data_IF_998808357380
#
_entry.id   IF_998808357380
#
_cell.length_a   1.000
_cell.length_b   1.000
_cell.length_c   1.000
_cell.angle_alpha   90.00
_cell.angle_beta   90.00
_cell.angle_gamma   90.00
#
_symmetry.space_group_name_H-M   'P 1'
#
loop_
_entity.id
_entity.type
_entity.pdbx_description
1 polymer ?
#
# COMPACT_ATOMS: atom_id res chain seq x y z
N UNK A 1 43.42 -1.06 -4.53
CA UNK A 1 42.02 -0.70 -3.86
C UNK A 1 40.95 -0.05 -4.44
N UNK A 2 40.02 -0.60 -4.42
CA UNK A 2 38.50 0.01 -4.59
C UNK A 2 37.67 0.72 -3.66
N UNK A 3 37.70 1.90 -3.54
CA UNK A 3 37.11 2.74 -2.48
C UNK A 3 35.48 2.37 -2.74
N UNK A 4 34.90 2.60 -1.37
CA UNK A 4 33.23 2.75 -1.47
C UNK A 4 33.20 3.54 -1.64
N UNK A 5 31.92 3.36 -2.43
CA UNK A 5 30.71 4.53 -3.28
C UNK A 5 30.03 4.82 -2.04
N UNK A 6 30.04 6.27 -1.26
CA UNK A 6 28.68 6.75 -0.75
C UNK A 6 27.40 6.31 -1.03
N UNK A 7 26.84 5.68 -0.24
CA UNK A 7 25.14 5.17 -0.54
C UNK A 7 24.32 6.79 -0.11
N UNK A 8 23.92 6.96 -1.08
CA UNK A 8 22.97 8.78 -1.04
C UNK A 8 22.04 8.37 -0.14
N UNK A 9 21.75 9.61 1.07
CA UNK A 9 20.77 9.79 2.17
C UNK A 9 19.28 9.56 1.61
N UNK A 10 18.56 9.25 2.41
CA UNK A 10 16.70 9.24 1.96
C UNK A 10 16.42 10.88 1.92
N UNK A 11 16.97 11.84 2.70
CA UNK A 11 16.55 13.16 2.01
C UNK A 11 17.10 14.12 0.64
N UNK A 12 17.83 13.60 0.38
CA UNK A 12 18.49 13.98 -1.41
C UNK A 12 17.67 13.11 -2.21
N UNK A 13 17.33 12.00 -1.77
CA UNK A 13 16.27 11.12 -2.69
C UNK A 13 14.62 12.21 -2.63
N UNK A 14 14.45 12.32 -1.44
CA UNK A 14 12.59 13.13 -1.24
C UNK A 14 13.24 14.72 -2.42
N UNK A 15 14.28 15.45 -2.03
CA UNK A 15 14.72 16.67 -2.58
C UNK A 15 14.39 16.61 -3.88
N UNK A 16 15.15 15.24 -4.85
CA UNK A 16 14.66 15.07 -6.06
C UNK A 16 13.47 14.75 -7.14
N UNK A 17 12.66 14.20 -6.04
CA UNK A 17 11.28 13.83 -6.09
C UNK A 17 10.75 14.89 -6.12
N UNK A 18 11.01 16.14 -5.10
CA UNK A 18 10.10 16.97 -5.27
C UNK A 18 10.27 18.35 -6.24
N UNK A 19 11.48 18.34 -6.40
CA UNK A 19 12.36 18.76 -7.97
C UNK A 19 11.66 18.23 -9.23
N UNK A 20 11.16 16.87 -9.38
CA UNK A 20 11.14 16.47 -10.50
C UNK A 20 9.29 16.81 -10.30
N UNK A 21 8.36 16.39 -9.29
CA UNK A 21 7.09 16.78 -8.90
C UNK A 21 6.66 18.14 -9.38
N UNK A 22 7.36 19.23 -9.15
CA UNK A 22 7.22 20.70 -9.57
C UNK A 22 7.48 20.62 -10.53
N UNK A 23 8.92 20.36 -12.05
CA UNK A 23 8.76 20.51 -13.04
C UNK A 23 7.30 19.62 -13.99
N UNK A 24 7.04 18.59 -13.44
CA UNK A 24 6.33 17.93 -13.67
C UNK A 24 4.76 18.52 -13.43
N UNK A 25 4.37 19.58 -12.34
CA UNK A 25 3.17 20.31 -11.85
C UNK A 25 3.38 21.38 -12.84
N UNK A 26 4.18 22.11 -13.44
CA UNK A 26 4.41 23.20 -14.31
C UNK A 26 4.56 22.43 -15.60
N UNK A 27 5.02 21.68 -16.14
CA UNK A 27 4.66 21.21 -17.40
C UNK A 27 3.66 20.86 -17.44
N UNK A 28 2.40 20.11 -16.86
CA UNK A 28 1.73 20.15 -16.87
C UNK A 28 0.33 20.57 -16.68
N UNK A 29 0.08 22.31 -16.43
CA UNK A 29 -0.19 23.44 -16.25
C UNK A 29 -0.16 24.11 -17.60
N UNK A 30 0.92 24.45 -17.97
CA UNK A 30 1.17 24.60 -19.46
C UNK A 30 0.76 23.70 -20.59
N UNK A 31 0.73 22.45 -20.52
CA UNK A 31 -0.02 21.57 -21.45
C UNK A 31 -1.43 21.71 -21.32
N UNK A 32 -2.29 21.64 -20.49
CA UNK A 32 -3.45 21.90 -19.74
C UNK A 32 -4.07 23.57 -21.25
N UNK A 33 -3.03 24.46 -20.44
CA UNK A 33 -3.24 25.48 -21.28
C UNK A 33 -3.54 25.76 -22.77
N UNK A 34 -2.38 25.14 -22.84
CA UNK A 34 -2.07 25.40 -24.36
C UNK A 34 -3.12 24.34 -24.84
N UNK A 35 -3.94 23.55 -24.50
CA UNK A 35 -4.74 22.58 -24.91
C UNK A 35 -6.35 23.10 -24.89
N UNK A 36 -6.18 23.76 -23.67
CA UNK A 36 -7.14 25.20 -23.88
C UNK A 36 -7.32 25.89 -24.89
N UNK A 37 -6.03 26.41 -25.64
CA UNK A 37 -6.41 27.38 -26.29
C UNK A 37 -6.80 26.97 -27.84
N UNK A 38 -5.90 25.55 -27.93
CA UNK A 38 -6.10 24.70 -29.27
C UNK A 38 -7.37 24.65 -29.41
N UNK A 39 -8.56 24.51 -28.56
CA UNK A 39 -9.69 24.37 -28.38
C UNK A 39 -10.23 24.96 -28.66
N UNK A 40 -10.10 26.26 -28.44
CA UNK A 40 -11.06 27.35 -28.80
C UNK A 40 -10.60 27.83 -30.16
N UNK A 41 -9.31 27.66 -31.20
CA UNK A 41 -8.95 28.35 -31.86
C UNK A 41 -9.54 27.32 -32.86
N UNK A 42 -9.84 25.96 -33.03
CA UNK A 42 -10.22 24.94 -33.83
C UNK A 42 -11.08 24.36 -34.24
N UNK A 43 -12.49 24.98 -33.28
CA UNK A 43 -14.02 24.83 -33.33
C UNK A 43 -14.24 25.08 -34.13
N UNK A 44 -14.50 24.62 -35.07
CA UNK A 44 -15.43 24.81 -36.30
C UNK A 44 -15.84 23.53 -37.34
N UNK A 45 -15.40 22.06 -36.99
CA UNK A 45 -16.36 20.90 -37.39
C UNK A 45 -17.12 20.16 -36.55
N UNK A 46 -18.43 20.56 -36.22
CA UNK A 46 -19.35 20.10 -34.95
C UNK A 46 -18.79 18.80 -33.87
N UNK A 47 -18.11 19.79 -33.47
CA UNK A 47 -17.56 18.97 -32.31
C UNK A 47 -16.40 17.61 -31.94
N UNK A 48 -16.33 17.18 -33.62
CA UNK A 48 -15.38 15.64 -33.94
C UNK A 48 -14.10 15.46 -33.70
N UNK A 49 -13.58 17.58 -33.84
CA UNK A 49 -11.90 17.29 -33.62
C UNK A 49 -11.80 17.12 -31.91
N UNK A 50 -12.66 17.45 -31.40
CA UNK A 50 -13.11 18.21 -29.79
C UNK A 50 -12.78 16.35 -29.19
N UNK A 51 -13.57 15.48 -29.85
CA UNK A 51 -13.87 14.23 -29.49
C UNK A 51 -12.76 13.18 -29.73
N UNK A 52 -12.35 13.42 -30.97
CA UNK A 52 -11.02 12.73 -31.52
C UNK A 52 -9.80 13.21 -30.44
N UNK A 53 -9.86 14.46 -29.94
CA UNK A 53 -8.73 14.65 -28.88
C UNK A 53 -9.10 14.37 -27.34
N UNK A 54 -10.33 14.34 -27.10
CA UNK A 54 -10.83 13.64 -25.64
C UNK A 54 -10.43 12.08 -25.59
N UNK A 55 -10.77 11.78 -27.03
CA UNK A 55 -9.92 10.72 -26.85
C UNK A 55 -8.54 9.96 -26.80
N UNK A 56 -7.71 10.74 -27.11
CA UNK A 56 -6.73 10.78 -26.94
C UNK A 56 -6.13 11.03 -25.63
N UNK A 57 -6.73 11.89 -25.28
CA UNK A 57 -6.46 12.35 -23.71
C UNK A 57 -7.20 11.17 -23.17
N UNK A 58 -8.37 10.86 -22.43
CA UNK A 58 -8.53 9.76 -22.15
C UNK A 58 -7.77 8.37 -22.14
N UNK A 59 -7.05 8.05 -23.48
CA UNK A 59 -6.06 6.81 -23.81
C UNK A 59 -4.61 7.18 -23.14
N UNK A 60 -4.29 8.50 -23.23
CA UNK A 60 -3.04 9.10 -22.79
C UNK A 60 -3.16 8.84 -20.83
N UNK A 61 -4.49 9.31 -20.39
CA UNK A 61 -4.73 9.14 -18.83
C UNK A 61 -4.67 7.98 -18.20
N UNK A 62 -5.19 6.95 -19.12
CA UNK A 62 -5.37 5.34 -19.14
C UNK A 62 -3.76 4.60 -18.88
N UNK A 63 -3.20 5.47 -19.75
CA UNK A 63 -2.00 4.92 -20.30
C UNK A 63 -0.66 5.36 -18.41
N UNK A 64 -1.20 6.69 -18.53
CA UNK A 64 -0.64 6.86 -17.18
C UNK A 64 -0.65 6.34 -15.73
N UNK A 65 -1.98 6.18 -15.92
CA UNK A 65 -2.32 5.50 -14.78
C UNK A 65 -2.39 4.06 -14.45
N UNK A 66 -2.45 3.00 -15.66
CA UNK A 66 -1.54 2.01 -15.67
C UNK A 66 -0.17 1.79 -15.63
N UNK A 67 0.44 2.53 -16.06
CA UNK A 67 1.83 2.68 -15.44
C UNK A 67 2.22 2.83 -14.21
N UNK A 68 1.41 3.21 -13.57
CA UNK A 68 1.55 4.17 -12.20
C UNK A 68 1.53 2.88 -11.18
N UNK A 69 -0.37 1.90 -11.40
CA UNK A 69 -0.64 0.93 -11.23
C UNK A 69 0.58 -0.59 -11.44
N UNK A 70 1.20 -0.57 -12.14
CA UNK A 70 2.33 -1.37 -12.38
C UNK A 70 3.07 -1.37 -11.31
N UNK A 71 4.07 -0.15 -11.43
CA UNK A 71 4.77 0.34 -10.74
C UNK A 71 4.56 -0.02 -8.74
N UNK A 72 2.57 -0.16 -8.66
CA UNK A 72 2.76 -0.19 -7.42
C UNK A 72 2.34 -1.95 -7.14
N UNK A 73 2.52 -2.91 -7.87
CA UNK A 73 2.35 -4.21 -8.42
C UNK A 73 3.06 -4.84 -7.46
N UNK A 74 4.75 -4.71 -6.81
CA UNK A 74 5.52 -5.52 -6.03
C UNK A 74 4.89 -5.59 -4.65
N UNK A 75 3.73 -5.18 -4.33
CA UNK A 75 3.31 -5.18 -2.92
C UNK A 75 1.88 -5.68 -2.94
N UNK A 76 1.08 -6.06 -3.73
CA UNK A 76 -0.52 -6.19 -3.87
C UNK A 76 -0.56 -7.68 -3.98
N UNK A 77 -1.35 -8.74 -3.81
CA UNK A 77 -2.11 -9.67 -3.77
C UNK A 77 -2.77 -9.41 -5.14
N UNK A 78 -2.38 -10.51 -5.83
CA UNK A 78 -2.83 -10.96 -7.96
C UNK A 78 -4.06 -10.36 -7.76
N UNK A 79 -4.95 -10.78 -7.36
CA UNK A 79 -6.67 -10.85 -7.41
C UNK A 79 -7.18 -9.28 -7.74
N UNK A 80 -6.28 -8.75 -6.59
CA UNK A 80 -6.43 -7.00 -6.33
C UNK A 80 -6.19 -6.31 -7.58
N UNK A 81 -4.90 -6.38 -8.23
CA UNK A 81 -4.11 -5.90 -9.61
C UNK A 81 -5.26 -6.40 -10.48
N UNK A 82 -5.85 -7.65 -10.60
CA UNK A 82 -6.47 -7.91 -11.90
C UNK A 82 -7.98 -7.11 -11.57
N UNK A 83 -8.59 -6.88 -10.26
CA UNK A 83 -10.18 -6.09 -9.81
C UNK A 83 -9.53 -4.40 -10.64
N UNK A 84 -8.55 -4.12 -9.98
CA UNK A 84 -7.94 -2.66 -10.35
C UNK A 84 -7.82 -2.73 -11.89
N UNK A 85 -7.20 -3.63 -13.03
CA UNK A 85 -7.24 -3.18 -14.12
C UNK A 85 -8.96 -3.28 -14.59
N UNK A 86 -9.37 -4.29 -14.05
CA UNK A 86 -10.51 -4.42 -14.58
C UNK A 86 -11.47 -3.08 -14.56
N UNK A 87 -11.61 -2.19 -13.53
CA UNK A 87 -11.90 -0.83 -13.38
C UNK A 87 -11.51 -0.15 -13.83
N UNK A 88 -9.88 -0.04 -14.59
CA UNK A 88 -9.34 0.66 -14.86
C UNK A 88 -10.24 0.65 -17.10
N UNK A 89 -9.78 -0.81 -17.24
CA UNK A 89 -10.62 -0.90 -18.22
C UNK A 89 -12.09 -0.54 -18.61
N UNK A 90 -13.15 -1.08 -17.85
CA UNK A 90 -14.26 -0.50 -17.82
C UNK A 90 -14.47 1.53 -17.63
N UNK A 91 -13.63 2.15 -16.63
CA UNK A 91 -13.55 3.40 -16.92
C UNK A 91 -13.25 3.84 -18.24
N UNK A 92 -12.27 3.23 -19.41
CA UNK A 92 -12.00 3.57 -20.68
C UNK A 92 -13.17 3.82 -21.44
N UNK A 93 -13.93 2.43 -21.06
CA UNK A 93 -15.06 1.84 -22.19
C UNK A 93 -15.83 2.88 -21.83
N UNK A 94 -16.35 3.60 -20.14
CA UNK A 94 -17.48 4.56 -20.18
C UNK A 94 -16.71 5.47 -20.48
N UNK A 95 -15.83 6.40 -20.69
CA UNK A 95 -15.40 7.33 -21.23
C UNK A 95 -15.48 7.61 -22.50
N UNK A 96 -14.84 6.74 -23.52
CA UNK A 96 -15.17 5.87 -24.80
C UNK A 96 -16.67 6.26 -25.05
N UNK A 97 -17.56 5.28 -24.56
CA UNK A 97 -18.83 5.70 -24.72
C UNK A 97 -19.47 7.21 -24.73
N UNK A 98 -19.18 7.70 -23.07
CA UNK A 98 -19.63 8.88 -23.01
C UNK A 98 -18.84 10.18 -24.14
N UNK A 99 -17.92 9.91 -24.90
CA UNK A 99 -16.94 10.70 -25.83
C UNK A 99 -18.13 11.18 -26.90
N UNK A 100 -18.23 9.34 -27.08
CA UNK A 100 -19.33 9.29 -28.89
C UNK A 100 -20.62 9.59 -28.67
N UNK A 101 -21.07 9.83 -27.86
CA UNK A 101 -22.42 9.86 -27.45
C UNK A 101 -22.96 11.17 -27.88
N UNK A 102 -24.14 10.80 -28.35
CA UNK A 102 -24.87 11.75 -29.80
C UNK A 102 -24.98 12.97 -28.27
N UNK A 103 -25.02 14.34 -28.60
CA UNK A 103 -25.19 15.43 -27.54
C UNK A 103 -26.70 16.05 -28.11
N UNK A 104 -27.47 15.83 -26.85
CA UNK A 104 -28.89 16.36 -27.12
C UNK A 104 -28.84 17.43 -26.51
N UNK A 105 -28.74 18.22 -27.37
CA UNK A 105 -28.69 19.95 -27.20
C UNK A 105 -30.66 20.34 -27.44
N UNK A 106 -31.01 20.15 -25.32
CA UNK A 106 -32.29 20.18 -25.15
C UNK A 106 -32.17 22.25 -24.63
N UNK A 107 -32.86 22.86 -25.86
CA UNK A 107 -33.04 24.05 -25.16
C UNK A 107 -34.68 24.09 -24.12
N UNK A 108 -34.58 24.59 -22.80
CA UNK A 108 -35.84 24.71 -21.86
C UNK A 108 -35.38 26.19 -22.13
N UNK A 109 -36.28 27.06 -22.22
CA UNK A 109 -36.53 28.25 -22.05
C UNK A 109 -35.70 29.15 -22.57
N UNK A 110 -35.20 29.07 -23.96
CA UNK A 110 -34.30 29.80 -24.73
C UNK A 110 -33.19 29.94 -24.16
N UNK A 111 -32.36 29.34 -23.13
CA UNK A 111 -30.89 28.70 -22.74
C UNK A 111 -30.78 28.13 -23.45
N UNK A 112 -29.98 27.68 -23.91
CA UNK A 112 -29.23 26.73 -24.59
C UNK A 112 -27.84 25.90 -23.72
N UNK A 113 -28.36 24.86 -22.83
CA UNK A 113 -27.56 23.87 -22.21
C UNK A 113 -26.39 23.60 -22.88
N UNK A 114 -25.34 23.56 -22.51
CA UNK A 114 -24.04 23.21 -23.43
C UNK A 114 -23.47 22.01 -22.56
N UNK A 115 -24.23 20.59 -23.05
CA UNK A 115 -23.51 19.71 -21.95
C UNK A 115 -22.34 19.03 -22.31
N UNK A 116 -21.24 19.92 -22.58
CA UNK A 116 -20.15 19.81 -22.87
C UNK A 116 -19.25 19.70 -21.36
N UNK A 117 -19.42 20.51 -20.61
CA UNK A 117 -18.35 20.39 -18.91
C UNK A 117 -19.78 19.37 -18.23
N UNK A 118 -20.72 19.22 -18.36
CA UNK A 118 -21.86 18.38 -17.91
C UNK A 118 -21.22 17.16 -17.61
N UNK A 119 -21.00 16.24 -18.98
CA UNK A 119 -20.46 15.28 -19.49
C UNK A 119 -19.20 14.91 -18.65
N UNK A 120 -18.56 16.23 -18.96
CA UNK A 120 -16.98 15.93 -18.03
C UNK A 120 -16.82 15.74 -16.55
N UNK A 121 -17.78 16.21 -16.18
CA UNK A 121 -17.55 16.12 -14.43
C UNK A 121 -18.32 15.20 -14.35
N UNK A 122 -19.32 14.39 -15.08
CA UNK A 122 -20.30 13.07 -14.72
C UNK A 122 -18.99 12.34 -14.88
N UNK A 123 -18.22 12.28 -15.53
CA UNK A 123 -17.26 10.96 -16.00
C UNK A 123 -16.18 11.48 -14.58
N UNK A 124 -15.70 11.97 -14.38
CA UNK A 124 -14.96 12.16 -13.39
C UNK A 124 -15.69 11.93 -11.52
N UNK A 125 -16.93 11.96 -11.52
CA UNK A 125 -17.39 11.48 -10.59
C UNK A 125 -17.51 9.95 -10.80
N UNK A 126 -18.37 9.63 -11.60
CA UNK A 126 -17.67 8.13 -12.01
C UNK A 126 -16.19 7.82 -11.90
N UNK A 127 -15.40 8.45 -12.14
CA UNK A 127 -13.79 8.02 -11.47
C UNK A 127 -13.74 7.77 -10.14
N UNK A 128 -13.98 9.08 -9.84
CA UNK A 128 -14.54 8.83 -8.36
C UNK A 128 -14.91 7.79 -7.85
N UNK A 129 -15.92 7.09 -7.95
CA UNK A 129 -16.74 6.39 -7.48
C UNK A 129 -16.53 4.91 -7.55
N UNK A 130 -15.96 4.70 -8.98
CA UNK A 130 -15.24 3.44 -9.08
C UNK A 130 -14.08 3.13 -7.87
N UNK A 131 -13.27 4.36 -8.15
CA UNK A 131 -11.64 4.40 -6.74
C UNK A 131 -12.43 4.29 -5.69
N UNK A 132 -13.27 5.12 -5.60
CA UNK A 132 -13.84 5.34 -3.82
C UNK A 132 -14.13 3.72 -3.55
N UNK A 133 -14.76 2.85 -4.46
CA UNK A 133 -15.25 1.74 -4.65
C UNK A 133 -13.98 0.76 -4.05
N UNK A 134 -12.66 1.13 -5.03
CA UNK A 134 -11.63 -0.12 -5.19
C UNK A 134 -11.06 0.29 -4.23
N UNK A 135 -10.65 1.60 -3.30
CA UNK A 135 -10.14 2.01 -1.73
C UNK A 135 -10.92 1.22 -1.15
N UNK A 136 -12.42 1.01 -1.06
CA UNK A 136 -13.06 0.34 -0.20
C UNK A 136 -12.92 -0.73 0.32
N UNK A 137 -12.83 -1.53 -1.12
CA UNK A 137 -12.43 -2.61 -1.09
C UNK A 137 -11.01 -3.64 -0.42
N UNK A 138 -10.38 -2.66 -1.08
CA UNK A 138 -8.99 -2.41 -0.38
C UNK A 138 -8.96 -2.41 1.36
N UNK A 139 -9.32 -0.82 1.69
CA UNK A 139 -9.22 -0.51 3.10
C UNK A 139 -10.46 -2.17 3.75
N UNK A 140 -11.51 -2.51 3.47
CA UNK A 140 -12.32 -3.40 3.89
C UNK A 140 -11.88 -4.45 4.37
N UNK A 141 -11.15 -5.34 3.29
CA UNK A 141 -10.25 -6.90 3.48
C UNK A 141 -9.47 -6.82 4.36
N UNK A 142 -8.47 -5.74 4.19
CA UNK A 142 -7.42 -5.28 5.43
C UNK A 142 -8.20 -5.26 6.84
N UNK A 143 -9.36 -4.32 7.04
CA UNK A 143 -9.69 -4.52 8.41
C UNK A 143 -10.05 -6.00 8.87
N UNK A 144 -11.14 -6.62 7.64
CA UNK A 144 -11.31 -8.35 8.19
C UNK A 144 -10.04 -9.38 8.00
N UNK A 145 -9.08 -8.65 7.51
CA UNK A 145 -7.60 -9.75 7.94
C UNK A 145 -7.45 -9.89 9.31
N UNK A 146 -7.72 -8.60 10.04
CA UNK A 146 -7.27 -8.97 11.48
C UNK A 146 -8.00 -10.34 12.55
N UNK A 147 -9.31 -10.23 12.39
CA UNK A 147 -9.94 -11.30 12.38
C UNK A 147 -11.04 -11.75 11.94
N UNK A 148 -10.34 -12.91 11.10
CA UNK A 148 -11.37 -13.98 10.39
C UNK A 148 -12.42 -14.64 10.97
N UNK A 149 -13.41 -14.64 11.08
CA UNK A 149 -14.78 -15.68 11.53
C UNK A 149 -15.67 -16.17 10.07
N UNK A 150 -16.59 -17.36 10.38
CA UNK A 150 -17.04 -17.71 9.20
C UNK A 150 -18.04 -16.48 9.40
N UNK A 151 -19.11 -16.05 10.17
CA UNK A 151 -19.74 -14.90 10.11
C UNK A 151 -19.45 -13.53 9.70
N UNK A 152 -18.08 -12.80 10.19
CA UNK A 152 -17.34 -11.67 9.67
C UNK A 152 -17.36 -11.79 8.19
N UNK A 153 -17.02 -12.62 7.68
CA UNK A 153 -16.60 -13.28 6.22
C UNK A 153 -17.29 -13.36 5.35
N UNK A 154 -18.69 -13.52 5.75
CA UNK A 154 -20.16 -13.81 4.98
C UNK A 154 -20.76 -12.25 5.15
N UNK A 155 -20.66 -11.77 6.21
CA UNK A 155 -20.90 -10.06 6.16
C UNK A 155 -20.04 -9.01 5.25
N UNK A 156 -18.80 -9.54 5.37
CA UNK A 156 -17.77 -8.90 4.83
C UNK A 156 -18.28 -8.65 2.91
N UNK A 157 -18.41 -10.27 2.36
CA UNK A 157 -18.58 -10.46 1.14
C UNK A 157 -20.08 -9.92 0.81
N UNK A 158 -21.07 -9.92 1.81
CA UNK A 158 -22.16 -9.26 1.19
C UNK A 158 -22.17 -7.61 1.23
N UNK A 159 -21.60 -7.31 2.25
CA UNK A 159 -20.92 -5.85 2.23
C UNK A 159 -20.24 -5.49 0.98
N UNK A 160 -19.78 -5.87 0.48
CA UNK A 160 -18.39 -5.82 -0.80
C UNK A 160 -19.39 -5.81 -1.76
N UNK A 161 -20.41 -6.98 -1.82
CA UNK A 161 -21.39 -6.72 -3.50
C UNK A 161 -22.41 -5.44 -3.25
N UNK A 162 -22.83 -5.36 -1.86
CA UNK A 162 -23.63 -4.31 -1.87
C UNK A 162 -23.09 -2.65 -2.39
N UNK A 163 -21.61 -2.71 -2.13
CA UNK A 163 -20.72 -1.81 -2.46
C UNK A 163 -20.61 -1.31 -4.11
N UNK A 164 -20.34 -2.56 -4.36
CA UNK A 164 -20.19 -3.08 -5.74
C UNK A 164 -21.46 -2.58 -6.77
N UNK A 165 -22.41 -2.80 -6.01
CA UNK A 165 -23.99 -2.42 -6.43
C UNK A 165 -24.04 -1.05 -6.71
N UNK A 166 -24.09 -0.58 -5.50
CA UNK A 166 -24.13 0.83 -4.93
C UNK A 166 -22.98 1.54 -6.08
N UNK A 167 -21.78 1.32 -6.69
CA UNK A 167 -21.23 2.06 -7.12
C UNK A 167 -21.89 1.75 -8.69
N UNK A 168 -22.41 0.64 -9.21
CA UNK A 168 -23.21 0.93 -10.39
C UNK A 168 -24.73 1.08 -10.44
N UNK A 169 -25.11 1.22 -9.28
CA UNK A 169 -26.66 2.12 -9.20
C UNK A 169 -25.80 3.80 -9.29
N UNK A 170 -24.92 4.08 -8.69
CA UNK A 170 -24.75 5.19 -9.28
C UNK A 170 -24.05 5.79 -10.19
N UNK A 171 -23.25 4.98 -11.51
CA UNK A 171 -22.34 5.38 -12.51
C UNK A 171 -23.38 5.32 -13.90
N UNK A 172 -24.37 4.40 -13.34
CA UNK A 172 -25.59 4.20 -14.64
C UNK A 172 -26.66 5.59 -14.42
N UNK A 173 -27.19 6.50 -13.79
CA UNK A 173 -27.32 7.48 -13.94
C UNK A 173 -26.62 8.74 -14.23
N UNK A 174 -25.17 8.85 -13.54
CA UNK A 174 -24.30 9.15 -13.85
C UNK A 174 -23.89 9.45 -15.64
N UNK A 175 -23.87 8.32 -16.29
CA UNK A 175 -23.70 8.12 -17.61
C UNK A 175 -24.69 8.17 -18.64
N UNK A 176 -25.98 7.51 -18.14
CA UNK A 176 -27.44 7.73 -18.99
C UNK A 176 -27.84 9.14 -18.74
N UNK A 177 -27.82 10.44 -17.82
CA UNK A 177 -28.70 11.42 -17.09
C UNK A 177 -29.28 12.43 -18.51
N UNK A 178 -28.82 12.14 -19.30
CA UNK A 178 -29.34 12.77 -20.45
C UNK A 178 -30.21 11.88 -21.48
N UNK A 179 -30.50 10.22 -20.96
CA UNK A 179 -31.23 9.46 -22.23
C UNK A 179 -32.43 8.96 -21.36
N UNK A 180 -31.87 8.44 -19.98
CA UNK A 180 -32.78 7.85 -18.95
C UNK A 180 -32.90 8.45 -18.25
N UNK A 181 -34.47 9.17 -17.86
CA UNK A 181 -35.29 9.45 -16.56
C UNK A 181 -35.51 8.60 -15.60
N UNK A 182 -34.85 8.46 -14.56
CA UNK A 182 -34.95 7.51 -13.46
C UNK A 182 -36.22 7.92 -12.64
N UNK A 183 -36.97 7.05 -12.28
CA UNK A 183 -38.32 6.88 -11.13
C UNK A 183 -37.76 6.91 -9.75
N UNK A 184 -38.41 7.91 -9.02
CA UNK A 184 -37.88 7.91 -7.33
C UNK A 184 -37.79 6.10 -6.96
N UNK A 185 -38.65 5.22 -7.27
CA UNK A 185 -37.92 3.83 -6.54
C UNK A 185 -36.72 3.50 -6.97
N UNK A 186 -35.65 4.05 -8.09
CA UNK A 186 -34.12 3.89 -8.67
C UNK A 186 -33.67 4.49 -6.79
N UNK A 187 -34.01 5.80 -6.28
CA UNK A 187 -33.03 6.76 -5.96
C UNK A 187 -33.41 6.14 -4.43
N UNK A 188 -34.82 5.62 -3.94
CA UNK A 188 -34.94 4.93 -2.65
C UNK A 188 -34.32 3.38 -2.44
N UNK A 189 -33.67 2.69 -3.85
CA UNK A 189 -33.50 1.56 -3.43
C UNK A 189 -31.89 2.01 -3.38
N UNK A 190 -31.34 2.85 -4.05
CA UNK A 190 -29.90 3.33 -4.26
C UNK A 190 -29.18 3.68 -3.07
N UNK A 191 -30.35 4.77 -2.30
CA UNK A 191 -30.38 4.91 -0.93
C UNK A 191 -30.19 4.20 0.34
N UNK A 192 -30.92 2.82 -0.19
CA UNK A 192 -31.37 1.93 0.78
C UNK A 192 -29.83 0.98 0.92
N UNK A 193 -29.80 0.69 -0.45
CA UNK A 193 -28.23 0.15 -0.68
C UNK A 193 -27.38 1.11 0.16
N UNK A 194 -26.84 2.06 -0.45
CA UNK A 194 -26.15 2.55 0.49
C UNK A 194 -26.38 2.85 2.10
N UNK A 195 -27.27 2.83 2.66
CA UNK A 195 -27.46 2.69 4.23
C UNK A 195 -26.95 1.23 4.68
N UNK A 196 -27.41 0.19 3.66
CA UNK A 196 -26.64 -0.92 4.34
C UNK A 196 -25.40 -1.30 3.83
N UNK A 197 -24.77 -0.97 2.47
CA UNK A 197 -23.42 -0.98 2.92
C UNK A 197 -22.43 -0.10 4.11
N UNK A 198 -23.38 1.03 4.26
CA UNK A 198 -22.79 1.89 5.47
C UNK A 198 -22.57 1.03 6.84
N UNK A 199 -23.85 0.47 7.06
CA UNK A 199 -23.73 -0.83 8.45
C UNK A 199 -23.07 -1.35 7.92
N UNK A 200 -22.44 -2.24 7.13
CA UNK A 200 -22.11 -3.36 6.91
C UNK A 200 -19.81 -2.87 6.96
N UNK A 201 -20.35 -1.98 6.86
CA UNK A 201 -19.21 -0.96 6.99
C UNK A 201 -18.43 -0.73 8.31
N UNK A 202 -19.00 0.36 9.61
CA UNK A 202 -19.23 0.29 10.23
C UNK A 202 -19.03 -1.16 11.37
N UNK A 203 -20.28 -1.90 10.97
CA UNK A 203 -19.95 -3.35 11.70
C UNK A 203 -18.66 -3.92 11.77
N UNK A 204 -17.63 -3.90 11.09
CA UNK A 204 -16.01 -4.22 11.06
C UNK A 204 -15.35 -3.35 11.90
N UNK A 205 -14.76 -2.36 12.39
CA UNK A 205 -14.18 -1.57 13.05
C UNK A 205 -15.09 -1.52 14.68
N UNK A 206 -16.31 -2.02 15.10
CA UNK A 206 -17.14 -2.47 16.35
C UNK A 206 -16.74 -3.51 16.47
N UNK A 207 -16.95 -5.27 16.05
CA UNK A 207 -16.44 -5.94 15.95
C UNK A 207 -15.18 -5.82 16.60
N UNK A 208 -14.38 -5.81 15.52
CA UNK A 208 -12.84 -5.44 16.09
C UNK A 208 -12.40 -5.04 17.18
N UNK A 209 -13.12 -3.80 17.65
CA UNK A 209 -12.76 -3.36 19.11
C UNK A 209 -13.54 -3.87 20.06
N UNK A 210 -14.65 -4.36 19.88
CA UNK A 210 -15.28 -5.46 21.38
C UNK A 210 -14.67 -6.68 21.29
N UNK A 211 -13.89 -7.19 20.08
CA UNK A 211 -13.05 -8.59 20.45
C UNK A 211 -11.47 -8.31 20.55
N UNK A 212 -10.74 -6.52 20.42
CA UNK A 212 -9.47 -6.95 20.16
C UNK A 212 -9.09 -7.42 21.95
N UNK A 213 -7.74 -8.31 21.73
CA UNK A 213 -7.83 -8.58 23.08
C UNK A 213 -7.33 -7.48 23.93
N UNK A 214 -7.32 -7.27 25.31
CA UNK A 214 -7.11 -5.98 25.95
C UNK A 214 -5.26 -6.15 26.47
N UNK A 215 -4.90 -5.66 25.86
CA UNK A 215 -3.61 -6.10 26.03
C UNK A 215 -2.72 -6.31 27.43
N UNK A 216 -2.15 -7.52 27.49
CA UNK A 216 -1.87 -7.78 28.93
C UNK A 216 -1.11 -6.52 29.69
N UNK A 217 -2.09 -6.07 30.77
CA UNK A 217 -1.10 -5.06 31.91
C UNK A 217 -0.62 -6.00 32.01
N UNK A 218 0.97 -5.39 32.02
CA UNK A 218 2.29 -5.91 32.21
C UNK A 218 2.03 -5.27 33.94
N UNK A 219 1.56 -6.25 34.95
CA UNK A 219 1.93 -6.13 35.97
C UNK A 219 3.87 -6.52 36.54
N UNK A 220 4.58 -5.78 36.50
CA UNK A 220 5.75 -5.41 36.93
C UNK A 220 5.70 -7.17 37.63
N UNK A 221 6.10 -8.09 37.25
CA UNK A 221 6.78 -9.41 38.16
C UNK A 221 7.69 -9.13 38.98
N UNK A 222 7.81 -8.79 39.92
CA UNK A 222 8.64 -8.49 40.93
C UNK A 222 9.71 -9.71 41.07
N UNK A 223 10.76 -9.59 40.13
CA UNK A 223 11.83 -11.07 39.59
C UNK A 223 13.20 -11.11 40.79
N UNK A 224 12.69 -10.94 41.68
CA UNK A 224 13.79 -11.04 42.48
C UNK A 224 13.31 -10.62 44.52
N UNK A 225 13.83 -11.31 45.16
CA UNK A 225 14.21 -10.43 46.14
C UNK A 225 14.58 -9.62 46.45
N UNK A 226 13.94 -8.40 47.38
CA UNK A 226 14.49 -6.77 47.71
C UNK A 226 15.49 -7.05 48.11
N UNK A 227 16.04 -6.04 47.02
CA UNK A 227 17.89 -6.03 47.70
C UNK A 227 17.85 -4.51 48.33
N UNK A 228 18.76 -3.95 49.11
CA UNK A 228 19.28 -2.75 49.69
C UNK A 228 19.57 -1.89 47.95
N UNK A 229 19.63 -0.59 48.74
CA UNK A 229 20.08 0.31 47.25
C UNK A 229 21.29 0.24 46.72
N UNK A 230 21.70 -0.52 46.77
CA UNK A 230 23.15 -1.22 46.24
C UNK A 230 22.93 -2.33 45.23
N UNK A 231 21.94 -2.81 45.32
CA UNK A 231 21.13 -3.50 44.42
C UNK A 231 22.00 -5.24 44.28
N UNK A 232 22.60 -5.04 45.39
CA UNK A 232 23.58 -6.49 45.71
C UNK A 232 23.55 -7.25 46.94
N UNK A 233 23.17 -6.28 47.60
CA UNK A 233 22.75 -6.91 49.30
C UNK A 233 21.34 -7.06 49.13
N UNK A 234 20.55 -8.59 49.32
CA UNK A 234 19.40 -8.79 49.81
C UNK A 234 19.01 -8.57 51.10
N UNK A 235 17.93 -8.19 51.09
CA UNK A 235 16.71 -7.48 52.32
C UNK A 235 16.84 -8.83 53.25
N UNK A 236 16.95 -8.59 54.42
CA UNK A 236 16.79 -9.74 55.75
C UNK A 236 15.62 -10.20 55.58
N UNK A 237 15.08 -11.18 55.98
CA UNK A 237 13.90 -11.88 55.99
C UNK A 237 13.81 -11.69 57.70
N UNK A 238 12.21 -11.14 57.52
CA UNK A 238 11.63 -11.59 58.93
C UNK A 238 11.15 -12.83 59.15
N UNK A 239 10.92 -13.11 61.02
CA UNK A 239 10.36 -14.03 60.69
C UNK A 239 9.17 -14.66 59.98
N UNK A 240 8.41 -14.24 59.34
CA UNK A 240 6.94 -14.47 58.75
C UNK A 240 7.33 -14.16 57.22
N UNK A 241 8.42 -14.81 57.27
CA UNK A 241 9.16 -14.87 55.75
C UNK A 241 8.68 -13.58 54.78
N UNK A 242 8.95 -12.31 55.00
CA UNK A 242 8.75 -11.21 54.84
C UNK A 242 10.00 -10.35 54.37
N UNK A 243 10.15 -9.36 53.37
CA UNK A 243 11.23 -8.71 53.58
C UNK A 243 11.35 -7.22 54.71
N UNK A 244 12.48 -7.44 54.99
CA UNK A 244 13.32 -6.31 56.04
C UNK A 244 13.19 -4.81 55.48
N UNK A 245 12.12 -4.22 55.14
CA UNK A 245 12.27 -3.23 55.03
C UNK A 245 12.14 -2.01 55.31
N UNK A 246 12.70 -1.92 56.84
CA UNK A 246 13.16 -1.04 57.61
C UNK A 246 14.62 -1.79 57.72
N UNK A 247 14.94 -2.31 57.23
CA UNK A 247 16.05 -2.39 57.16
C UNK A 247 17.12 -1.40 55.77
N UNK A 248 16.14 -1.54 55.01
CA UNK A 248 16.23 -0.31 53.60
C UNK A 248 16.66 0.78 53.73
N UNK A 249 15.24 0.94 54.75
CA UNK A 249 15.83 2.50 54.84
C UNK A 249 16.80 2.93 56.36
N UNK A 250 17.13 1.94 57.38
CA UNK A 250 18.31 2.48 58.24
C UNK A 250 19.17 1.87 58.23
N UNK A 251 19.60 1.14 57.14
CA UNK A 251 20.34 0.22 56.77
C UNK A 251 20.96 -0.97 57.87
N UNK A 252 20.40 -1.32 58.66
CA UNK A 252 20.06 -2.27 59.77
C UNK A 252 19.04 -3.23 59.56
N UNK A 253 19.67 -4.35 59.99
CA UNK A 253 18.43 -5.31 60.59
C UNK A 253 17.70 -4.84 61.82
N UNK A 254 16.34 -4.85 61.61
CA UNK A 254 15.76 -4.85 62.64
C UNK A 254 15.55 -5.84 63.82
N UNK A 255 16.09 -7.30 63.32
CA UNK A 255 16.44 -8.14 64.40
C UNK A 255 17.35 -8.54 63.74
N UNK A 256 17.84 -8.67 65.05
CA UNK A 256 19.50 -9.36 65.54
C UNK A 256 19.75 -10.44 64.66
N UNK A 257 20.04 -10.93 63.24
CA UNK A 257 20.55 -11.96 62.39
C UNK A 257 20.95 -12.91 63.37
N UNK A 258 20.52 -14.43 63.90
CA UNK A 258 21.78 -15.54 64.41
C UNK A 258 22.49 -15.68 63.45
N UNK A 259 23.87 -15.72 64.12
CA UNK A 259 25.06 -15.56 63.44
C UNK A 259 25.17 -16.25 62.64
N UNK A 260 24.87 -16.49 61.03
CA UNK A 260 24.82 -17.54 59.61
C UNK A 260 26.25 -18.05 60.25
N UNK A 261 26.82 -19.41 60.15
CA UNK A 261 28.41 -19.62 60.26
C UNK A 261 28.71 -19.78 58.65
N UNK A 262 30.16 -19.08 58.47
CA UNK A 262 30.89 -19.00 57.59
C UNK A 262 30.36 -20.11 56.32
N UNK A 263 30.11 -19.38 55.32
CA UNK A 263 30.05 -19.85 53.66
C UNK A 263 30.55 -21.02 53.69
N UNK A 264 29.86 -22.52 53.66
CA UNK A 264 30.69 -23.19 52.67
C UNK A 264 31.19 -23.34 51.51
N UNK A 265 31.74 -22.81 50.57
CA UNK A 265 32.22 -22.67 49.44
C UNK A 265 31.72 -24.21 48.72
N UNK A 266 30.88 -24.31 47.94
CA UNK A 266 31.22 -26.09 47.17
C UNK A 266 30.11 -26.83 47.59
N UNK A 267 28.64 -26.58 47.41
CA UNK A 267 27.64 -27.94 47.04
C UNK A 267 26.72 -27.38 46.04
N UNK A 268 27.21 -27.85 44.92
CA UNK A 268 25.83 -27.75 43.64
C UNK A 268 24.90 -27.87 43.79
N UNK A 269 23.73 -27.02 43.19
CA UNK A 269 22.56 -27.07 43.49
C UNK A 269 22.11 -28.32 42.15
N UNK A 270 21.18 -29.22 43.46
CA UNK A 270 20.72 -30.67 41.98
C UNK A 270 19.79 -29.77 41.56
N UNK A 271 19.80 -30.52 40.14
CA UNK A 271 18.88 -30.24 38.91
C UNK A 271 17.89 -30.93 39.08
N UNK A 272 16.53 -29.91 39.13
CA UNK A 272 15.03 -31.18 39.44
C UNK A 272 14.91 -32.10 38.32
N UNK A 273 15.35 -32.94 38.90
CA UNK A 273 14.86 -34.72 38.11
C UNK A 273 13.21 -34.14 37.45
N UNK A 274 13.38 -33.71 36.48
CA UNK A 274 12.29 -34.46 35.30
C UNK A 274 11.62 -36.05 35.00
N UNK A 275 10.99 -36.30 36.02
CA UNK A 275 10.35 -37.63 35.35
C UNK A 275 9.36 -37.53 34.72
N UNK A 276 9.40 -37.73 33.59
CA UNK A 276 8.34 -37.82 32.79
C UNK A 276 8.92 -39.08 31.80
N UNK A 277 7.85 -40.11 32.66
CA UNK A 277 7.95 -41.17 31.70
C UNK A 277 6.88 -41.43 30.52
N UNK A 278 7.28 -42.26 29.28
CA UNK A 278 6.34 -41.69 28.81
C UNK A 278 5.05 -42.75 28.74
N UNK A 279 3.43 -42.86 28.70
CA UNK A 279 2.60 -44.13 28.93
C UNK A 279 3.21 -45.06 27.58
N UNK A 280 2.85 -46.72 27.97
CA UNK A 280 3.05 -47.36 27.25
C UNK A 280 1.58 -47.82 26.42
N UNK A 281 1.78 -47.82 25.13
CA UNK A 281 0.70 -48.45 24.50
C UNK A 281 0.19 -49.71 25.02
N UNK A 282 -0.94 -49.95 25.35
CA UNK A 282 -2.16 -50.99 25.70
C UNK A 282 -2.07 -51.92 25.12
N UNK A 283 -1.80 -52.81 24.70
CA UNK A 283 -1.79 -53.61 23.50
C UNK A 283 -3.76 -54.33 23.69
N UNK A 284 -4.62 -54.04 23.15
CA UNK A 284 -5.79 -54.90 23.16
C UNK A 284 -6.89 -55.60 21.95
N UNK A 285 -6.79 -56.74 21.85
CA UNK A 285 -7.66 -57.44 21.31
C UNK A 285 -7.67 -57.81 19.56
N UNK A 286 -7.57 -59.04 19.37
CA UNK A 286 -7.51 -59.76 18.64
C UNK A 286 -9.55 -60.05 18.26
N UNK A 287 -9.44 -60.12 16.99
CA UNK A 287 -10.97 -61.20 16.61
C UNK A 287 -10.61 -62.16 16.21
N UNK A 288 -11.59 -63.06 16.01
CA UNK A 288 -11.48 -64.52 16.00
C UNK A 288 -11.47 -64.89 13.78
N UNK A 289 -10.96 -65.76 13.65
CA UNK A 289 -10.82 -66.45 12.54
C UNK A 289 -11.92 -67.11 11.68
N UNK A 290 -12.82 -66.82 10.85
CA UNK A 290 -14.05 -67.93 10.19
C UNK A 290 -13.47 -68.06 8.69
N UNK A 291 -13.47 -68.56 7.99
CA UNK A 291 -12.95 -68.76 6.44
C UNK A 291 -13.85 -67.93 5.64
N UNK A 292 -13.14 -68.32 4.38
CA UNK A 292 -13.56 -68.68 2.93
C UNK A 292 -11.91 -68.70 2.29
N UNK A 293 -11.83 -69.52 1.91
CA UNK A 293 -10.62 -70.05 0.93
C UNK A 293 -10.89 -69.52 -0.62
N UNK A 294 -10.21 -69.96 -1.82
CA UNK A 294 -10.58 -70.02 -3.26
C UNK A 294 -9.75 -69.20 -3.93
N UNK A 295 -8.80 -69.34 -4.92
CA UNK A 295 -7.57 -69.79 -5.34
C UNK A 295 -6.37 -68.72 -6.29
N UNK A 296 -5.48 -68.81 -5.90
CA UNK A 296 -4.21 -67.62 -6.37
C UNK A 296 -4.34 -67.78 -8.18
N UNK A 297 -3.46 -66.88 -8.95
CA UNK A 297 -2.46 -67.44 -9.82
C UNK A 297 -1.10 -66.43 -9.30
N UNK A 298 0.23 -66.95 -9.48
CA UNK A 298 1.40 -66.20 -9.43
C UNK A 298 2.22 -65.82 -10.11
N UNK A 299 3.00 -65.29 -10.45
CA UNK A 299 4.00 -64.39 -9.60
C UNK A 299 4.70 -63.42 -10.46
N UNK A 300 4.86 -62.55 -10.29
CA UNK A 300 5.65 -60.82 -10.38
C UNK A 300 6.02 -60.06 -9.93
N UNK A 301 7.13 -60.48 -9.04
CA UNK A 301 7.97 -59.45 -7.98
C UNK A 301 9.28 -59.15 -8.71
N UNK A 302 9.90 -58.35 -9.01
CA UNK A 302 10.10 -56.98 -7.86
C UNK A 302 10.01 -55.22 -8.41
N UNK A 303 10.22 -54.75 -7.62
CA UNK A 303 11.11 -53.57 -6.64
C UNK A 303 10.27 -52.07 -6.39
N UNK A 304 10.65 -52.03 -5.32
CA UNK A 304 11.04 -50.50 -4.16
C UNK A 304 11.58 -50.64 -2.76
N UNK A 305 12.61 -49.72 -2.85
CA UNK A 305 12.31 -48.64 -2.13
C UNK A 305 13.07 -47.70 -1.92
N UNK A 306 12.60 -46.46 -1.78
CA UNK A 306 13.42 -44.96 -0.63
C UNK A 306 13.44 -44.23 -1.66
N UNK A 307 13.17 -42.24 -1.53
CA UNK A 307 12.86 -41.71 0.31
C UNK A 307 12.27 -40.81 0.11
N UNK A 308 12.20 -39.73 0.50
CA UNK A 308 11.40 -38.27 0.96
C UNK A 308 12.34 -37.48 1.10
N UNK A 309 12.69 -36.20 -0.01
CA UNK A 309 13.80 -35.47 0.41
C UNK A 309 13.70 -34.31 1.54
N UNK A 310 14.86 -34.14 2.39
CA UNK A 310 14.62 -33.39 3.79
C UNK A 310 14.62 -31.69 3.27
N UNK A 311 14.38 -30.92 4.25
CA UNK A 311 14.03 -29.41 4.36
C UNK A 311 15.30 -28.88 4.08
N UNK A 312 15.71 -27.47 3.53
CA UNK A 312 16.72 -26.70 3.70
C UNK A 312 17.52 -26.00 4.96
N UNK A 313 19.17 -25.84 5.15
CA UNK A 313 19.18 -25.47 6.25
C UNK A 313 20.12 -24.26 6.48
N UNK A 314 19.50 -22.95 7.43
CA UNK A 314 19.90 -21.48 7.05
C UNK A 314 21.36 -21.81 7.55
N UNK A 315 22.28 -20.75 7.21
CA UNK A 315 23.77 -20.37 6.86
C UNK A 315 23.44 -19.56 8.50
N UNK A 316 24.68 -20.08 9.17
CA UNK A 316 24.83 -19.08 10.61
C UNK A 316 25.88 -18.46 10.41
N UNK A 317 25.84 -16.98 11.46
CA UNK A 317 26.85 -16.15 11.37
C UNK A 317 28.16 -15.91 12.18
N UNK A 318 29.00 -15.98 11.05
CA UNK A 318 30.73 -15.83 11.85
C UNK A 318 31.68 -14.55 12.11
N UNK A 319 31.41 -14.36 13.13
CA UNK A 319 33.06 -13.61 13.53
C UNK A 319 32.98 -12.08 12.98
N UNK A 320 33.45 -10.83 13.80
CA UNK A 320 33.89 -9.96 13.40
C UNK A 320 35.75 -9.61 13.44
N UNK A 321 36.54 -9.33 12.36
CA UNK A 321 38.07 -8.92 12.20
C UNK A 321 38.51 -7.74 13.32
N UNK A 322 39.74 -7.84 13.60
CA UNK A 322 40.23 -6.65 14.09
C UNK A 322 40.98 -5.74 14.25
N UNK A 323 40.69 -4.36 14.81
CA UNK A 323 41.08 -3.02 14.20
C UNK A 323 42.27 -3.21 13.93
N UNK A 324 42.62 -2.13 12.96
CA UNK A 324 44.02 -2.10 12.27
C UNK A 324 44.39 -0.43 12.33
N UNK A 325 45.30 -0.39 12.69
CA UNK A 325 46.42 1.22 12.98
C UNK A 325 45.96 2.22 12.46
N UNK A 326 46.30 3.36 12.19
CA UNK A 326 46.06 4.47 11.94
C UNK A 326 47.12 4.72 10.50
N UNK A 327 46.70 5.00 9.80
CA UNK A 327 47.55 5.31 8.57
C UNK A 327 47.38 7.38 8.10
N UNK A 328 47.89 7.31 7.28
CA UNK A 328 48.68 8.85 7.25
C UNK A 328 48.04 9.78 6.52
N UNK A 329 47.83 11.31 7.59
CA UNK A 329 47.37 12.23 6.70
C UNK A 329 47.59 12.56 5.24
N UNK A 330 46.63 12.86 4.08
CA UNK A 330 47.53 13.09 2.93
C UNK A 330 47.46 14.55 2.75
N UNK A 331 48.42 14.73 1.36
CA UNK A 331 48.34 16.54 1.28
C UNK A 331 47.72 17.01 0.85
N UNK A 332 47.50 18.54 0.79
CA UNK A 332 45.92 19.83 0.94
C UNK A 332 46.05 19.32 -1.11
N UNK A 333 45.12 19.41 -1.49
CA UNK A 333 45.13 19.78 -2.86
C UNK A 333 45.18 21.69 -3.00
N UNK A 334 46.02 21.23 -4.21
CA UNK A 334 45.81 22.84 -5.03
C UNK A 334 44.74 24.00 -5.74
N UNK A 335 44.91 25.00 -5.65
CA UNK A 335 43.91 25.67 -5.92
C UNK A 335 43.26 25.72 -7.66
N UNK A 336 41.59 25.49 -7.98
CA UNK A 336 42.00 25.60 -9.32
C UNK A 336 41.83 26.27 -10.33
N UNK A 337 42.07 25.81 -11.45
CA UNK A 337 42.47 26.96 -12.60
C UNK A 337 41.32 28.20 -13.08
N UNK A 338 41.44 28.92 -13.48
CA UNK A 338 40.12 29.89 -13.76
C UNK A 338 40.09 29.56 -14.93
N UNK A 339 38.35 29.62 -15.04
CA UNK A 339 37.14 29.11 -15.98
C UNK A 339 37.77 30.10 -17.98
N UNK A 340 37.36 29.17 -18.94
CA UNK A 340 37.63 30.23 -20.09
C UNK A 340 36.36 31.18 -20.52
N UNK A 341 37.20 32.21 -21.08
CA UNK A 341 36.93 33.62 -21.67
C UNK A 341 35.10 33.30 -22.14
N UNK A 342 34.19 33.73 -22.16
CA UNK A 342 33.40 33.84 -22.99
C UNK A 342 33.27 34.40 -24.22
N UNK A 343 32.34 34.11 -25.26
CA UNK A 343 32.42 34.75 -26.58
C UNK A 343 31.75 35.80 -26.98
N UNK A 344 32.56 36.79 -27.53
CA UNK A 344 32.09 38.41 -28.09
C UNK A 344 30.71 38.19 -28.61
N UNK A 345 30.22 39.38 -28.65
CA UNK A 345 29.19 39.79 -29.77
C UNK A 345 29.56 40.26 -30.47
N UNK A 346 28.72 39.98 -31.98
CA UNK A 346 29.14 40.72 -33.00
C UNK A 346 28.87 42.05 -33.07
N UNK A 347 29.75 43.01 -33.83
CA UNK A 347 29.29 44.31 -34.16
C UNK A 347 28.79 45.04 -34.97
N UNK A 348 27.92 45.90 -34.31
CA UNK A 348 27.10 47.11 -34.83
C UNK A 348 27.35 47.29 -37.04
N UNK A 349 26.83 46.87 -37.90
CA UNK A 349 27.15 48.10 -39.31
C UNK A 349 25.71 48.61 -39.19
N UNK A 350 25.66 50.10 -39.60
CA UNK A 350 25.15 51.42 -39.66
C UNK A 350 23.58 50.72 -40.53
N UNK A 351 22.97 51.50 -40.76
CA UNK A 351 21.45 51.57 -41.34
C UNK A 351 21.41 51.95 -42.84
N UNK A 352 20.99 51.20 -43.99
CA UNK A 352 21.29 51.74 -45.28
C UNK A 352 20.06 52.14 -45.62
N UNK A 353 19.85 53.70 -45.60
CA UNK A 353 18.44 54.49 -46.61
C UNK A 353 18.34 53.99 -47.63
N UNK A 354 17.07 54.05 -47.95
CA UNK A 354 16.46 54.15 -49.27
C UNK A 354 16.32 53.25 -50.56
N UNK A 355 15.00 52.08 -50.43
CA UNK A 355 14.52 52.44 -51.74
C UNK A 355 13.16 52.84 -51.67
N UNK A 356 12.63 53.52 -52.95
CA UNK A 356 11.04 54.00 -53.28
C UNK A 356 10.59 52.90 -53.80
N UNK A 357 9.34 52.61 -53.30
CA UNK A 357 8.59 52.67 -54.62
C UNK A 357 7.81 51.43 -55.66
N UNK A 358 7.00 50.60 -55.46
CA UNK A 358 6.41 49.62 -56.43
C UNK A 358 4.83 50.04 -55.93
N UNK A 359 4.46 50.39 -57.26
CA UNK A 359 2.50 50.61 -57.26
C UNK A 359 2.06 49.06 -57.22
N UNK A 360 0.56 48.73 -56.69
CA UNK A 360 -0.02 47.87 -56.83
C UNK A 360 -0.53 47.18 -57.92
N UNK A 361 -0.58 46.05 -58.62
CA UNK A 361 -1.25 45.29 -60.02
C UNK A 361 -2.74 45.85 -59.61
N UNK A 362 -2.90 45.77 -60.98
CA UNK A 362 -4.57 46.60 -61.51
C UNK A 362 -5.15 44.82 -61.13
N UNK A 363 -6.66 45.63 -60.80
CA UNK A 363 -7.77 44.03 -60.55
C UNK A 363 -8.42 43.69 -62.31
N UNK A 364 -8.44 42.28 -62.15
CA UNK A 364 -8.85 41.55 -63.34
C UNK A 364 -10.50 41.73 -63.35
N UNK A 365 -10.78 41.63 -64.77
CA UNK A 365 -12.03 41.96 -65.25
C UNK A 365 -12.84 41.24 -64.65
N UNK A 366 -14.47 41.56 -64.71
CA UNK A 366 -15.32 39.80 -64.36
C UNK A 366 -16.01 39.12 -65.49
N UNK A 367 -16.26 37.97 -65.55
CA UNK A 367 -16.55 36.97 -66.63
C UNK A 367 -18.37 37.14 -66.03
#
# INVERSE_FOLDING_TARGET
MTVPSPTPTKDASNARLLRIAIWVAIGALIAAAVVCVIMVLVGSANGIIGRAFLTILLLAAFAGVALLDAHLAPRRPVWFALLSMVVWVVTLLIGAVMIWLPERSFSVGGFSYNPGPTRFFAFLFIVLILQLAVLHVRLYTKALARRRTPFTNIVGWITLVLVGLLAIMLVFPLMLNEWIEYHDIYWRLTVAVAILAAVGTALVPLVNALFAPRAPRVVPVATGWPTYADARTPLPVLPDGTPDWNAYYTGYPTVAAPALPPAAQGQGWPAPQQAWAPPAPEQHWAPPAAGQQWPAPAPGQPNYPGEPPLPPQHPVPGHPPAPAEPSPIPPAPEPPQAPPQAPQPPQDQPPVSGQPGYPPPPPLPPQ
#
